data_IF_230787713623
#
_entry.id   IF_230787713623
#
_cell.length_a   1.000
_cell.length_b   1.000
_cell.length_c   1.000
_cell.angle_alpha   90.00
_cell.angle_beta   90.00
_cell.angle_gamma   90.00
#
_symmetry.space_group_name_H-M   'P 1'
#
loop_
_entity.id
_entity.type
_entity.pdbx_description
1 polymer ?
#
# COMPACT_ATOMS: atom_id res chain seq x y z
N UNK A 1 38.47 9.48 -22.27
CA UNK A 1 38.30 9.01 -20.98
C UNK A 1 36.18 9.82 -21.03
N UNK A 2 35.81 8.14 -20.92
CA UNK A 2 34.47 8.80 -20.88
C UNK A 2 33.78 8.23 -19.33
N UNK A 3 33.46 9.19 -18.77
CA UNK A 3 33.73 9.34 -17.08
C UNK A 3 31.83 8.79 -17.11
N UNK A 4 31.73 7.16 -16.85
CA UNK A 4 30.60 6.92 -17.21
C UNK A 4 29.61 7.61 -16.01
N UNK A 5 28.27 8.14 -16.15
CA UNK A 5 27.71 8.53 -14.98
C UNK A 5 27.49 7.55 -13.78
N UNK A 6 27.83 8.17 -12.51
CA UNK A 6 27.68 7.13 -11.47
C UNK A 6 25.73 6.81 -11.33
N UNK A 7 25.24 6.14 -11.00
CA UNK A 7 24.05 5.41 -10.59
C UNK A 7 23.84 6.41 -9.52
N UNK A 8 22.60 7.11 -9.42
CA UNK A 8 22.28 7.64 -8.05
C UNK A 8 22.10 6.51 -6.50
N UNK A 9 22.98 6.54 -5.55
CA UNK A 9 22.79 5.42 -4.71
C UNK A 9 21.64 6.44 -3.75
N UNK A 10 20.45 5.50 -3.73
CA UNK A 10 19.40 6.02 -3.09
C UNK A 10 20.07 6.17 -0.90
N UNK A 11 20.25 7.73 -0.72
CA UNK A 11 20.93 7.23 0.40
C UNK A 11 20.41 6.22 1.68
N UNK A 12 21.23 5.70 2.63
CA UNK A 12 20.15 4.59 3.39
C UNK A 12 19.44 5.45 4.08
N UNK A 13 18.45 4.71 3.96
CA UNK A 13 17.45 5.59 4.90
C UNK A 13 16.40 6.63 3.90
N UNK A 14 16.69 6.92 2.39
CA UNK A 14 15.75 7.48 1.76
C UNK A 14 14.76 6.65 1.22
N UNK A 15 13.13 6.79 1.53
CA UNK A 15 12.87 5.94 0.71
C UNK A 15 12.16 6.60 -0.40
N UNK A 16 12.40 5.29 -1.55
CA UNK A 16 12.17 5.79 -3.08
C UNK A 16 10.65 6.36 -3.57
N UNK A 17 9.97 6.30 -2.50
CA UNK A 17 8.41 6.58 -2.67
C UNK A 17 8.52 7.93 -2.48
N UNK A 18 8.30 8.71 -3.92
CA UNK A 18 7.87 10.47 -3.69
C UNK A 18 6.80 10.71 -3.32
N UNK A 19 5.66 9.90 -3.31
CA UNK A 19 4.67 10.07 -2.69
C UNK A 19 3.36 8.92 -2.78
N UNK A 20 2.79 8.56 -1.91
CA UNK A 20 1.29 7.39 -1.88
C UNK A 20 0.33 8.10 -2.45
N UNK A 21 -0.12 7.38 -3.73
CA UNK A 21 -1.83 7.81 -4.08
C UNK A 21 -2.63 7.10 -3.49
N UNK A 22 -2.47 6.21 -2.48
CA UNK A 22 -3.33 5.45 -1.72
C UNK A 22 -3.95 6.03 -0.76
N UNK A 23 -4.40 6.59 -1.20
CA UNK A 23 -5.48 7.59 -0.03
C UNK A 23 -6.22 6.83 1.10
N UNK A 24 -6.60 5.85 0.76
CA UNK A 24 -7.77 4.91 1.72
C UNK A 24 -6.65 3.89 2.53
N UNK A 25 -5.40 4.02 2.37
CA UNK A 25 -4.32 3.11 3.42
C UNK A 25 -4.44 4.09 4.27
N UNK A 26 -4.35 3.44 5.87
CA UNK A 26 -4.41 3.47 7.03
C UNK A 26 -2.57 4.35 7.28
N UNK A 27 -1.66 3.35 6.90
CA UNK A 27 -0.59 3.75 6.78
C UNK A 27 -0.36 4.89 6.04
N UNK A 28 -1.14 5.62 5.10
CA UNK A 28 -1.00 6.54 4.54
C UNK A 28 -1.05 8.04 5.03
N UNK A 29 -0.02 8.75 5.60
CA UNK A 29 0.07 9.47 6.49
C UNK A 29 0.45 10.99 5.94
N UNK A 30 0.64 12.27 5.18
CA UNK A 30 0.24 13.13 4.80
C UNK A 30 1.28 12.80 3.69
N UNK A 31 0.63 12.02 2.19
CA UNK A 31 1.00 11.18 1.28
C UNK A 31 2.14 10.39 1.59
N UNK A 32 2.54 9.69 2.62
CA UNK A 32 3.60 8.67 2.73
C UNK A 32 3.27 7.86 3.27
N UNK A 33 3.13 6.30 2.84
CA UNK A 33 3.07 5.11 3.12
C UNK A 33 3.80 4.64 4.10
N UNK A 34 3.88 4.72 5.46
CA UNK A 34 4.90 4.48 6.41
C UNK A 34 4.03 2.92 7.34
N UNK A 35 4.42 1.90 7.45
CA UNK A 35 4.01 0.97 8.35
C UNK A 35 5.38 0.94 9.17
N UNK A 36 4.52 0.64 10.22
CA UNK A 36 6.00 0.13 11.51
C UNK A 36 6.52 -1.21 11.27
N UNK A 37 5.78 -1.64 10.57
CA UNK A 37 5.88 -3.53 10.00
C UNK A 37 5.55 -3.86 8.89
N UNK A 38 5.73 -4.92 8.31
CA UNK A 38 5.69 -5.55 7.07
C UNK A 38 4.78 -6.85 7.30
N UNK A 39 3.26 -6.76 7.10
CA UNK A 39 2.86 -8.23 7.18
C UNK A 39 2.59 -8.83 5.94
N UNK A 40 3.34 -10.16 6.04
CA UNK A 40 2.74 -11.15 4.85
C UNK A 40 1.65 -11.96 5.60
N UNK A 41 0.69 -12.48 4.54
CA UNK A 41 -0.26 -13.52 4.39
C UNK A 41 -0.13 -14.53 3.50
N UNK A 42 -0.83 -15.73 3.99
CA UNK A 42 -0.94 -16.86 2.73
C UNK A 42 -2.23 -17.03 2.60
N UNK A 43 -2.16 -16.68 1.20
CA UNK A 43 -3.53 -16.91 -0.08
C UNK A 43 -3.22 -18.19 -0.47
N UNK A 44 -4.02 -18.99 -0.90
CA UNK A 44 -3.99 -20.09 -1.45
C UNK A 44 -2.36 -20.96 -1.35
N UNK A 45 -1.78 -20.81 -0.41
CA UNK A 45 -0.24 -21.13 -0.20
C UNK A 45 0.50 -20.27 -1.03
N UNK A 46 0.34 -19.23 -1.41
CA UNK A 46 1.23 -18.21 -1.86
C UNK A 46 1.37 -16.99 -1.23
N UNK A 47 2.65 -16.43 -0.60
CA UNK A 47 2.89 -15.20 0.11
C UNK A 47 2.51 -14.11 -0.65
N UNK A 48 1.74 -13.23 0.52
CA UNK A 48 1.08 -12.03 -0.13
C UNK A 48 1.24 -10.99 0.43
N UNK A 49 1.37 -9.69 0.03
CA UNK A 49 1.61 -8.61 1.18
C UNK A 49 0.09 -8.47 1.69
N UNK A 50 0.26 -8.37 3.05
CA UNK A 50 -1.02 -7.87 3.42
C UNK A 50 -0.72 -6.89 4.41
N UNK A 51 0.60 -6.20 4.27
CA UNK A 51 0.64 -4.82 5.02
C UNK A 51 -0.74 -3.66 4.42
N UNK A 52 -1.23 -3.88 3.38
CA UNK A 52 -2.30 -2.71 3.19
C UNK A 52 -3.19 -2.92 4.20
N UNK A 53 -3.47 -1.56 4.53
CA UNK A 53 -4.75 -1.49 5.64
C UNK A 53 -5.75 -0.68 5.09
N UNK A 54 -7.03 -0.83 4.34
CA UNK A 54 -8.01 0.25 4.23
C UNK A 54 -8.69 0.76 5.24
N UNK A 55 -8.48 2.02 5.49
CA UNK A 55 -9.19 2.85 6.41
C UNK A 55 -10.90 2.39 6.51
N UNK A 56 -11.31 1.97 8.04
CA UNK A 56 -12.46 1.59 8.23
C UNK A 56 -13.50 2.28 7.11
N UNK A 57 -14.10 1.90 6.06
CA UNK A 57 -15.25 2.22 5.47
C UNK A 57 -16.54 3.05 7.23
N UNK A 58 -16.71 4.23 6.74
CA UNK A 58 -17.77 4.68 7.86
C UNK A 58 -18.87 3.57 7.17
N UNK A 59 -19.39 3.61 8.30
CA UNK A 59 -20.65 2.32 8.16
C UNK A 59 -20.82 2.52 6.91
N UNK A 60 -21.23 1.91 6.11
CA UNK A 60 -22.22 1.94 4.81
C UNK A 60 -23.74 1.31 5.35
N UNK A 61 -24.56 2.48 5.22
CA UNK A 61 -25.80 1.94 6.26
C UNK A 61 -25.68 0.59 5.09
N UNK A 62 -26.33 -0.33 5.72
CA UNK A 62 -27.06 -1.55 4.62
C UNK A 62 -27.57 -1.41 3.39
N UNK A 63 -27.42 -1.34 2.08
CA UNK A 63 -28.19 -0.77 1.16
C UNK A 63 -27.64 -2.41 0.66
N UNK A 64 -28.90 -3.52 0.95
CA UNK A 64 -29.65 -4.26 0.57
C UNK A 64 -28.97 -4.88 -0.55
N UNK A 65 -28.88 -6.41 -0.37
CA UNK A 65 -28.95 -7.75 -0.70
C UNK A 65 -29.78 -7.59 -1.85
N UNK A 66 -29.42 -6.96 -2.82
CA UNK A 66 -30.08 -6.78 -3.96
C UNK A 66 -30.28 -8.75 -4.52
N UNK A 67 -31.58 -9.07 -4.57
CA UNK A 67 -31.40 -10.81 -4.55
C UNK A 67 -31.03 -10.87 -6.45
N UNK A 68 -30.22 -11.96 -6.86
CA UNK A 68 -30.27 -12.09 -8.12
C UNK A 68 -31.37 -12.42 -8.50
N UNK A 69 -32.40 -11.68 -9.39
CA UNK A 69 -33.62 -12.29 -10.11
C UNK A 69 -33.22 -13.45 -10.85
N UNK A 70 -34.28 -14.21 -10.94
CA UNK A 70 -34.25 -15.67 -11.85
C UNK A 70 -34.82 -15.15 -13.10
#
# INVERSE_FOLDING_TARGET
MEISPMKPVVAEGESLINGCAAADCRYNHNSACRAGAVSIALLQGRPVCATYSPLPLPLAPETETRPLAL
#
